data_IF_251715152904
#
_entry.id   IF_251715152904
#
_cell.length_a   1.000
_cell.length_b   1.000
_cell.length_c   1.000
_cell.angle_alpha   90.00
_cell.angle_beta   90.00
_cell.angle_gamma   90.00
#
_symmetry.space_group_name_H-M   'P 1'
#
loop_
_entity.id
_entity.type
_entity.pdbx_description
1 polymer ?
#
# COMPACT_ATOMS: atom_id res chain seq x y z
N UNK A 1 -2.87 -6.71 3.55
CA UNK A 1 -3.92 -5.75 2.80
C UNK A 1 -3.72 -6.51 1.15
N UNK A 2 -2.88 -7.33 0.86
CA UNK A 2 -3.35 -7.96 0.08
C UNK A 2 -4.18 -9.38 0.05
N UNK A 3 -3.88 -10.07 0.97
CA UNK A 3 -5.02 -10.87 1.66
C UNK A 3 -6.81 -10.46 1.16
N UNK A 4 -6.90 -9.17 1.35
CA UNK A 4 -8.22 -8.21 1.25
C UNK A 4 -8.28 -7.60 -0.07
N UNK A 5 -7.46 -8.27 -1.55
CA UNK A 5 -6.94 -8.02 -2.58
C UNK A 5 -7.38 -6.36 -2.71
N UNK A 6 -6.88 -5.98 -1.90
CA UNK A 6 -6.50 -4.32 -1.92
C UNK A 6 -4.69 -4.40 -2.62
N UNK A 7 -4.64 -3.57 -3.60
CA UNK A 7 -3.09 -3.54 -4.08
C UNK A 7 -2.50 -2.00 -3.68
N UNK A 8 -1.54 -1.40 -3.16
CA UNK A 8 -1.25 -0.80 -2.38
C UNK A 8 -0.77 0.81 -3.46
N UNK A 9 -0.11 0.48 -4.58
CA UNK A 9 0.36 1.41 -5.52
C UNK A 9 1.75 2.11 -5.10
N UNK A 10 1.92 2.21 -3.88
CA UNK A 10 2.94 3.35 -3.58
C UNK A 10 3.33 2.71 -2.06
N UNK A 11 4.01 1.81 -2.70
CA UNK A 11 4.92 0.88 -1.51
C UNK A 11 6.53 2.04 -1.32
N UNK A 12 6.67 2.83 -1.30
CA UNK A 12 7.89 3.97 -0.88
C UNK A 12 8.25 4.24 0.50
N UNK A 13 9.37 4.00 0.83
CA UNK A 13 9.29 4.04 2.81
C UNK A 13 8.41 5.49 3.21
N UNK A 14 8.64 6.41 2.57
CA UNK A 14 8.01 7.75 3.26
C UNK A 14 6.88 7.10 3.30
N UNK A 15 5.70 6.17 3.30
CA UNK A 15 4.25 5.83 3.37
C UNK A 15 4.49 5.08 4.21
N UNK A 16 5.43 4.75 4.91
CA UNK A 16 5.38 3.34 5.98
C UNK A 16 5.82 3.91 6.93
N UNK A 17 5.10 4.30 8.28
CA UNK A 17 5.72 4.75 9.63
C UNK A 17 5.76 3.71 10.80
N UNK A 18 6.22 4.26 11.88
CA UNK A 18 6.66 2.92 12.62
C UNK A 18 5.70 3.89 13.78
N UNK A 19 4.69 2.65 14.62
CA UNK A 19 3.47 3.42 15.65
C UNK A 19 4.60 3.08 16.30
N UNK A 20 4.95 3.87 17.11
CA UNK A 20 5.93 3.53 19.04
C UNK A 20 4.90 3.29 19.87
N UNK A 21 3.50 3.38 20.12
CA UNK A 21 2.69 2.97 21.04
C UNK A 21 2.15 1.72 20.77
N UNK A 22 1.75 0.80 19.24
CA UNK A 22 1.75 -0.30 19.22
C UNK A 22 2.98 -1.54 18.73
N UNK A 23 4.14 -0.34 18.65
CA UNK A 23 5.86 -1.04 18.03
C UNK A 23 5.10 -1.79 16.82
N UNK A 24 4.40 -1.43 15.67
CA UNK A 24 3.97 -1.80 14.16
C UNK A 24 4.30 -0.89 13.41
N UNK A 25 4.49 -1.33 12.07
CA UNK A 25 4.75 -0.43 11.32
C UNK A 25 2.96 -0.52 10.25
N UNK A 26 3.03 0.74 10.44
CA UNK A 26 1.59 1.24 9.52
C UNK A 26 1.99 1.81 8.14
N UNK A 27 1.16 1.00 7.42
CA UNK A 27 1.28 2.08 6.01
C UNK A 27 -0.07 2.85 6.25
N UNK A 28 0.44 4.26 5.26
CA UNK A 28 -0.47 5.16 5.05
C UNK A 28 -0.57 5.18 4.08
N UNK A 29 -1.59 6.71 3.36
CA UNK A 29 -1.45 7.20 2.21
C UNK A 29 -2.03 6.20 0.77
N UNK A 30 -3.48 6.06 0.91
CA UNK A 30 -3.80 4.75 0.51
C UNK A 30 -4.93 5.50 -0.96
N UNK A 31 -3.98 6.43 -1.14
CA UNK A 31 -5.15 7.80 -2.85
C UNK A 31 -4.73 6.65 -3.76
N UNK A 32 -3.73 6.16 -4.39
CA UNK A 32 -3.21 5.53 -5.43
C UNK A 32 -3.68 3.64 -5.26
N UNK A 33 -3.98 3.19 -4.20
CA UNK A 33 -4.46 1.69 -4.20
C UNK A 33 -5.55 1.50 -4.88
N UNK A 34 -5.40 0.36 -5.25
CA UNK A 34 -7.06 -0.42 -5.91
C UNK A 34 -7.14 -1.73 -5.82
N UNK A 35 -8.50 -1.91 -5.47
CA UNK A 35 -9.42 -2.79 -5.26
C UNK A 35 -9.24 -4.01 -6.47
N UNK A 36 -8.51 -5.03 -6.30
CA UNK A 36 -8.83 -6.43 -7.26
C UNK A 36 -9.68 -7.43 -7.06
N UNK A 37 -10.95 -6.93 -6.35
CA UNK A 37 -11.89 -7.83 -6.12
C UNK A 37 -12.98 -7.88 -6.36
N UNK A 38 -13.80 -6.38 -6.84
CA UNK A 38 -15.11 -6.36 -7.68
C UNK A 38 -15.60 -6.58 -8.42
N UNK A 39 -16.12 -7.38 -9.08
CA UNK A 39 -17.06 -6.80 -10.43
C UNK A 39 -17.50 -5.78 -9.98
N UNK A 40 -17.99 -5.04 -11.51
CA UNK A 40 -18.19 -3.57 -11.65
C UNK A 40 -19.99 -4.03 -11.07
N UNK A 41 -20.35 -2.78 -10.48
CA UNK A 41 -21.67 -3.08 -9.99
C UNK A 41 -22.76 -3.24 -11.08
N UNK A 42 -22.69 -4.40 -11.97
CA UNK A 42 -23.57 -4.42 -12.86
C UNK A 42 -23.12 -3.88 -14.30
N UNK A 43 -23.94 -4.01 -15.42
CA UNK A 43 -23.78 -3.30 -16.72
C UNK A 43 -24.75 -1.97 -16.47
N UNK A 44 -24.43 -0.97 -16.06
CA UNK A 44 -24.99 0.45 -15.39
C UNK A 44 -25.53 0.55 -16.98
N UNK A 45 -26.85 0.69 -16.92
CA UNK A 45 -27.69 1.19 -18.43
C UNK A 45 -26.96 3.11 -18.89
N UNK A 46 -27.61 3.56 -19.87
CA UNK A 46 -26.68 4.45 -20.19
C UNK A 46 -28.01 5.47 -19.90
N UNK A 47 -27.36 6.11 -18.46
CA UNK A 47 -27.49 7.56 -18.05
C UNK A 47 -26.22 8.36 -18.22
N UNK A 48 -25.82 8.74 -19.51
CA UNK A 48 -24.67 9.86 -19.86
C UNK A 48 -24.82 10.92 -19.06
N UNK A 49 -24.18 11.09 -17.81
CA UNK A 49 -23.19 11.87 -17.23
C UNK A 49 -22.45 12.07 -16.19
N UNK A 50 -21.11 11.96 -15.92
CA UNK A 50 -20.35 12.33 -14.92
C UNK A 50 -20.02 11.08 -14.24
N UNK A 51 -18.72 10.40 -14.48
CA UNK A 51 -17.22 10.81 -13.61
C UNK A 51 -17.03 9.48 -13.93
N UNK A 52 -15.12 9.65 -14.00
CA UNK A 52 -14.44 8.68 -14.17
C UNK A 52 -13.93 7.25 -14.78
N UNK A 53 -13.51 7.23 -16.19
CA UNK A 53 -12.77 6.31 -16.79
C UNK A 53 -11.79 5.87 -15.72
N UNK A 54 -11.58 4.62 -15.23
CA UNK A 54 -11.44 3.65 -14.72
C UNK A 54 -11.38 2.32 -14.90
N UNK A 55 -11.97 1.87 -16.22
CA UNK A 55 -12.19 0.59 -16.47
C UNK A 55 -10.03 0.28 -17.44
N UNK A 56 -9.42 0.61 -17.18
CA UNK A 56 -8.40 -0.77 -16.54
C UNK A 56 -8.69 -1.65 -16.77
N UNK A 57 -8.97 -2.51 -17.76
CA UNK A 57 -9.02 -3.83 -17.47
C UNK A 57 -7.10 -4.59 -17.15
N UNK A 58 -6.55 -4.50 -16.34
CA UNK A 58 -5.52 -5.03 -15.98
C UNK A 58 -5.22 -6.01 -16.21
N UNK A 59 -5.04 -6.56 -17.15
CA UNK A 59 -4.13 -8.18 -17.35
C UNK A 59 -3.87 -8.20 -16.45
N UNK A 60 -4.01 -9.45 -15.53
CA UNK A 60 -2.86 -9.72 -14.41
C UNK A 60 -1.47 -10.27 -15.08
N UNK A 61 -0.84 -9.07 -15.37
CA UNK A 61 0.71 -9.51 -15.41
C UNK A 61 0.94 -9.60 -14.22
N UNK A 62 1.76 -11.08 -14.08
CA UNK A 62 2.19 -11.91 -13.12
C UNK A 62 2.97 -11.06 -12.00
N UNK A 63 1.93 -11.63 -10.88
CA UNK A 63 1.77 -10.74 -9.30
C UNK A 63 2.15 -9.62 -8.60
N UNK A 64 1.81 -8.76 -9.36
CA UNK A 64 1.92 -7.70 -8.78
C UNK A 64 1.60 -7.06 -7.23
N UNK A 65 0.99 -8.14 -6.63
CA UNK A 65 0.81 -8.22 -5.35
C UNK A 65 2.54 -8.94 -4.65
N UNK A 66 2.96 -9.81 -5.39
CA UNK A 66 4.17 -10.09 -4.98
C UNK A 66 5.33 -9.42 -5.06
N UNK A 67 5.33 -8.56 -5.75
CA UNK A 67 6.42 -6.96 -6.50
C UNK A 67 6.03 -6.31 -5.36
N UNK A 68 4.86 -5.95 -5.07
CA UNK A 68 4.66 -4.74 -4.30
C UNK A 68 5.06 -5.08 -2.89
N UNK A 69 5.14 -6.58 -2.27
CA UNK A 69 5.33 -6.77 -0.83
C UNK A 69 6.84 -7.50 -1.00
N UNK A 70 7.28 -7.53 -2.05
CA UNK A 70 9.26 -7.52 -2.12
C UNK A 70 9.73 -5.48 -1.88
N UNK A 71 8.92 -4.68 -2.62
CA UNK A 71 9.38 -3.19 -2.71
C UNK A 71 9.09 -2.58 -1.34
N UNK A 72 8.18 -3.41 -0.24
CA UNK A 72 7.73 -2.91 0.95
C UNK A 72 8.49 -3.33 2.20
N UNK A 73 9.05 -4.42 1.48
CA UNK A 73 9.81 -5.26 2.48
C UNK A 73 11.29 -5.06 2.49
N UNK A 74 11.90 -4.67 1.07
CA UNK A 74 13.20 -3.92 0.90
C UNK A 74 13.12 -2.41 1.25
N UNK A 75 12.15 -1.78 1.09
CA UNK A 75 11.92 -0.35 1.41
C UNK A 75 12.15 -0.01 3.57
N UNK A 76 10.88 -1.33 4.21
CA UNK A 76 11.25 -1.30 5.22
C UNK A 76 12.38 -2.06 5.90
N UNK A 77 12.77 -2.74 5.60
CA UNK A 77 14.17 -3.53 6.34
C UNK A 77 15.60 -2.08 5.58
N UNK A 78 15.40 -1.71 4.98
CA UNK A 78 16.42 -0.33 4.70
C UNK A 78 16.18 1.09 5.46
N UNK A 79 14.89 1.17 6.13
CA UNK A 79 14.73 1.76 7.41
C UNK A 79 15.02 1.01 8.62
N UNK A 80 14.95 -0.03 9.11
CA UNK A 80 15.47 -0.57 10.35
C UNK A 80 17.13 -0.74 10.17
N UNK A 81 17.59 -0.79 9.31
CA UNK A 81 18.88 -0.91 9.55
C UNK A 81 19.62 0.58 9.89
N UNK A 82 18.57 1.76 9.87
CA UNK A 82 19.44 3.09 10.16
C UNK A 82 18.38 3.64 11.17
N UNK A 83 17.33 2.60 12.07
CA UNK A 83 17.07 2.71 13.18
C UNK A 83 18.26 2.87 14.46
N UNK A 84 18.53 4.41 15.13
CA UNK A 84 19.31 4.28 15.86
C UNK A 84 18.42 2.97 17.06
N UNK A 85 19.74 2.71 17.96
CA UNK A 85 19.92 1.79 18.92
C UNK A 85 18.72 1.73 19.82
N UNK A 86 17.71 0.74 20.49
CA UNK A 86 16.80 1.41 21.86
C UNK A 86 17.61 2.25 22.37
N UNK A 87 18.78 1.88 22.74
CA UNK A 87 19.84 2.44 23.84
C UNK A 87 19.96 3.88 23.55
N UNK A 88 20.42 4.52 22.33
CA UNK A 88 20.54 5.89 22.22
C UNK A 88 19.31 6.73 22.40
N UNK A 89 18.06 6.74 22.03
CA UNK A 89 16.83 7.16 22.09
C UNK A 89 16.38 7.40 23.89
N UNK A 90 16.51 6.62 24.85
CA UNK A 90 16.29 6.86 26.20
C UNK A 90 17.62 7.94 26.71
N UNK A 91 18.98 8.42 25.82
CA UNK A 91 19.94 9.42 26.09
C UNK A 91 19.76 11.10 26.09
N UNK A 92 18.40 11.29 25.59
CA UNK A 92 17.74 12.43 25.02
C UNK A 92 16.39 12.91 25.75
N UNK A 93 16.04 12.40 26.71
CA UNK A 93 14.96 12.84 27.85
C UNK A 93 15.76 13.06 29.15
#
# INVERSE_FOLDING_TARGET
MHKLRVLYRDAEPRNILYNTTSRELMVVDFKRAEFHGRRPLGLIGPNQSRKRKRGVVQKQKKDDFARELESATTGASSCVANLPSPSEITSQL
#
